data_IF_416022473641
#
_entry.id   IF_416022473641
#
_cell.length_a   1.000
_cell.length_b   1.000
_cell.length_c   1.000
_cell.angle_alpha   90.00
_cell.angle_beta   90.00
_cell.angle_gamma   90.00
#
_symmetry.space_group_name_H-M   'P 1'
#
loop_
_entity.id
_entity.type
_entity.pdbx_description
1 polymer ?
#
# COMPACT_ATOMS: atom_id res chain seq x y z
N UNK A 1 -45.22 -26.18 -13.88
CA UNK A 1 -44.68 -24.44 -14.11
C UNK A 1 -43.43 -24.54 -14.63
N UNK A 2 -43.74 -24.09 -16.12
CA UNK A 2 -41.64 -24.58 -16.18
C UNK A 2 -41.01 -23.13 -15.83
N UNK A 3 -39.51 -23.39 -15.52
CA UNK A 3 -38.98 -22.43 -14.33
C UNK A 3 -38.55 -21.57 -15.76
N UNK A 4 -38.45 -20.27 -15.30
CA UNK A 4 -37.94 -19.09 -15.91
C UNK A 4 -36.31 -18.68 -16.17
N UNK A 5 -36.57 -19.20 -18.01
CA UNK A 5 -34.83 -18.85 -18.41
C UNK A 5 -34.54 -17.41 -18.13
N UNK A 6 -33.34 -17.44 -17.26
CA UNK A 6 -32.24 -16.33 -17.28
C UNK A 6 -31.68 -15.71 -18.46
N UNK A 7 -31.73 -14.88 -19.18
CA UNK A 7 -31.13 -13.73 -19.85
C UNK A 7 -29.58 -13.90 -18.97
N UNK A 8 -28.74 -13.67 -20.03
CA UNK A 8 -27.44 -13.61 -19.55
C UNK A 8 -27.40 -11.76 -19.96
N UNK A 9 -27.16 -11.44 -18.10
CA UNK A 9 -26.72 -9.91 -18.27
C UNK A 9 -25.30 -9.44 -18.94
N UNK A 10 -25.43 -8.83 -20.34
CA UNK A 10 -24.22 -8.65 -20.89
C UNK A 10 -23.60 -7.63 -19.67
N UNK A 11 -22.48 -8.03 -19.42
CA UNK A 11 -21.24 -7.09 -19.09
C UNK A 11 -20.91 -6.71 -20.14
N UNK A 12 -21.33 -4.96 -20.46
CA UNK A 12 -20.75 -4.19 -21.24
C UNK A 12 -20.11 -3.69 -20.35
N UNK A 13 -18.45 -3.69 -21.48
CA UNK A 13 -16.74 -3.03 -20.59
C UNK A 13 -17.01 -1.82 -20.12
N UNK A 14 -16.82 -2.05 -18.65
CA UNK A 14 -16.65 -0.74 -18.00
C UNK A 14 -14.97 -0.42 -18.19
N UNK A 15 -14.89 0.43 -19.44
CA UNK A 15 -13.49 0.87 -19.73
C UNK A 15 -13.35 1.97 -18.39
N UNK A 16 -12.81 1.71 -17.21
CA UNK A 16 -12.24 2.59 -16.51
C UNK A 16 -10.94 3.65 -17.03
N UNK A 17 -11.27 4.38 -17.18
CA UNK A 17 -10.22 5.44 -17.87
C UNK A 17 -9.14 5.78 -16.78
N UNK A 18 -8.32 5.38 -16.87
CA UNK A 18 -6.83 5.36 -16.35
C UNK A 18 -6.62 6.60 -16.67
N UNK A 19 -6.84 7.73 -15.79
CA UNK A 19 -6.42 9.21 -16.28
C UNK A 19 -5.11 9.51 -15.56
N UNK A 20 -3.99 9.30 -16.39
CA UNK A 20 -2.53 9.38 -16.07
C UNK A 20 -2.70 11.19 -16.01
N UNK A 21 -2.98 12.11 -14.78
CA UNK A 21 -2.35 13.01 -14.63
C UNK A 21 -1.09 13.29 -15.67
N UNK A 22 -1.13 13.49 -16.95
CA UNK A 22 -0.63 14.48 -17.86
C UNK A 22 -0.43 15.79 -17.06
N UNK A 23 0.28 15.94 -16.67
CA UNK A 23 0.44 18.23 -16.02
C UNK A 23 0.51 18.77 -17.22
N UNK A 24 -0.87 19.41 -17.21
CA UNK A 24 -1.10 20.55 -18.69
C UNK A 24 -0.53 21.72 -18.22
N UNK A 25 0.59 21.68 -18.39
CA UNK A 25 1.92 22.68 -18.57
C UNK A 25 1.19 23.62 -19.28
N UNK A 26 0.28 24.12 -19.32
CA UNK A 26 0.38 25.63 -20.57
C UNK A 26 0.80 25.75 -21.87
N UNK A 27 0.83 25.43 -23.03
CA UNK A 27 1.66 25.63 -24.16
C UNK A 27 1.73 26.98 -24.60
N UNK A 28 2.63 27.33 -24.16
CA UNK A 28 3.20 28.80 -24.64
C UNK A 28 4.31 28.53 -26.06
N UNK A 29 3.77 28.62 -27.22
CA UNK A 29 4.17 28.70 -28.01
C UNK A 29 5.26 29.28 -28.40
N UNK A 30 6.85 29.30 -27.49
CA UNK A 30 7.57 29.95 -28.30
C UNK A 30 8.30 28.43 -28.57
N UNK A 31 8.53 27.66 -29.62
CA UNK A 31 9.45 26.87 -30.00
C UNK A 31 10.63 27.18 -30.35
N UNK A 32 11.70 26.84 -28.85
CA UNK A 32 13.17 26.78 -28.91
C UNK A 32 13.45 25.49 -29.25
N UNK A 33 14.14 25.33 -29.70
CA UNK A 33 14.37 23.66 -29.84
C UNK A 33 15.55 23.39 -28.95
N UNK A 34 15.98 24.06 -27.92
CA UNK A 34 16.83 24.13 -27.09
C UNK A 34 16.12 23.26 -25.87
N UNK A 35 14.72 23.51 -25.72
CA UNK A 35 13.72 22.69 -24.40
C UNK A 35 13.88 21.34 -25.05
N UNK A 36 13.19 21.08 -26.31
CA UNK A 36 13.29 19.37 -26.27
C UNK A 36 14.10 18.63 -25.53
N UNK A 37 15.65 19.07 -25.80
CA UNK A 37 17.04 18.23 -25.44
C UNK A 37 16.99 18.36 -24.07
N UNK A 38 16.29 18.92 -22.89
CA UNK A 38 16.51 19.29 -21.79
C UNK A 38 15.25 18.07 -21.20
N UNK A 39 14.25 17.92 -22.11
CA UNK A 39 13.16 16.53 -21.54
C UNK A 39 13.76 15.04 -21.77
N UNK A 40 14.93 14.62 -22.76
CA UNK A 40 15.31 14.00 -22.62
C UNK A 40 16.49 13.09 -21.70
N UNK A 41 17.30 14.70 -21.30
CA UNK A 41 18.55 14.27 -20.23
C UNK A 41 17.23 14.17 -19.17
N UNK A 42 16.33 14.69 -18.86
CA UNK A 42 15.59 14.95 -17.65
C UNK A 42 14.96 13.10 -17.46
N UNK A 43 14.43 12.40 -18.36
CA UNK A 43 13.98 11.09 -18.90
C UNK A 43 14.89 10.11 -18.61
N UNK A 44 16.24 10.32 -18.81
CA UNK A 44 17.55 9.65 -18.87
C UNK A 44 17.46 9.35 -17.51
N UNK A 45 17.34 10.50 -16.80
CA UNK A 45 18.35 10.65 -15.11
C UNK A 45 16.99 9.85 -14.86
N UNK A 46 15.90 9.71 -14.71
CA UNK A 46 14.98 9.17 -14.26
C UNK A 46 15.01 7.38 -14.41
N UNK A 47 15.01 7.28 -15.38
CA UNK A 47 15.64 5.89 -15.69
C UNK A 47 16.95 5.67 -15.20
N UNK A 48 17.80 6.25 -15.21
CA UNK A 48 19.10 5.79 -14.44
C UNK A 48 18.36 5.89 -12.82
N UNK A 49 18.03 6.73 -12.22
CA UNK A 49 17.18 6.60 -10.81
C UNK A 49 16.83 5.06 -10.60
N UNK A 50 15.95 4.81 -11.49
CA UNK A 50 15.15 3.47 -11.85
C UNK A 50 16.34 2.00 -11.74
N UNK A 51 17.47 2.35 -10.88
CA UNK A 51 18.43 1.05 -11.03
C UNK A 51 17.38 -0.45 -10.66
N UNK A 52 17.52 -1.49 -11.29
CA UNK A 52 17.16 -2.84 -11.74
C UNK A 52 16.55 -3.37 -10.39
N UNK A 53 17.22 -3.42 -8.78
CA UNK A 53 16.19 -3.55 -7.67
C UNK A 53 14.99 -2.82 -7.48
N UNK A 54 15.12 -1.69 -7.71
CA UNK A 54 13.85 -0.71 -7.46
C UNK A 54 12.78 -1.31 -8.74
N UNK A 55 12.83 -1.76 -9.96
CA UNK A 55 11.60 -1.88 -11.21
C UNK A 55 11.30 -3.69 -10.50
N UNK A 56 12.32 -4.54 -10.25
CA UNK A 56 11.71 -5.68 -9.50
C UNK A 56 10.49 -5.70 -8.69
N UNK A 57 11.04 -4.43 -7.39
CA UNK A 57 10.45 -4.64 -6.54
C UNK A 57 9.00 -4.04 -6.62
N UNK A 58 8.63 -2.94 -7.78
CA UNK A 58 8.21 -2.08 -8.31
C UNK A 58 7.11 -3.43 -9.13
N UNK A 59 7.31 -3.95 -9.91
CA UNK A 59 6.61 -5.35 -10.55
C UNK A 59 5.99 -6.13 -9.17
N UNK A 60 6.78 -6.42 -8.17
CA UNK A 60 6.56 -7.44 -7.04
C UNK A 60 5.26 -6.11 -6.68
N UNK A 61 5.47 -5.26 -6.15
CA UNK A 61 4.34 -4.41 -5.56
C UNK A 61 2.95 -4.62 -6.50
N UNK A 62 3.11 -4.60 -7.63
CA UNK A 62 1.72 -4.65 -8.48
C UNK A 62 1.12 -6.12 -8.49
N UNK A 63 2.21 -7.30 -8.43
CA UNK A 63 2.01 -8.27 -8.32
C UNK A 63 1.43 -8.96 -7.32
N UNK A 64 1.22 -8.50 -5.73
CA UNK A 64 1.19 -8.19 -4.37
C UNK A 64 -0.52 -7.77 -4.71
N UNK A 65 -0.38 -6.52 -4.98
CA UNK A 65 -1.76 -5.92 -5.40
C UNK A 65 -3.18 -6.76 -5.87
N UNK A 66 -2.48 -7.62 -7.44
CA UNK A 66 -3.03 -8.32 -8.03
C UNK A 66 -4.01 -9.40 -7.27
N UNK A 67 -2.72 -10.45 -6.32
CA UNK A 67 -2.84 -11.07 -5.54
C UNK A 67 -4.14 -10.88 -4.46
N UNK A 68 -3.77 -9.72 -4.12
CA UNK A 68 -5.02 -9.01 -3.16
C UNK A 68 -6.11 -8.76 -3.51
N UNK A 69 -6.15 -8.69 -4.64
CA UNK A 69 -7.55 -8.62 -5.61
C UNK A 69 -8.17 -9.76 -6.01
N UNK A 70 -7.54 -10.47 -6.27
CA UNK A 70 -7.87 -11.84 -7.03
C UNK A 70 -7.99 -12.92 -5.89
N UNK A 71 -7.50 -12.94 -4.54
CA UNK A 71 -7.98 -13.38 -3.31
C UNK A 71 -9.31 -12.94 -2.82
N UNK A 72 -9.43 -11.40 -3.16
CA UNK A 72 -11.39 -10.72 -2.76
C UNK A 72 -12.35 -11.30 -3.50
N UNK A 73 -11.53 -11.43 -4.94
CA UNK A 73 -12.45 -11.95 -5.92
C UNK A 73 -13.06 -13.74 -6.43
N UNK A 74 -12.06 -14.45 -5.21
CA UNK A 74 -12.78 -16.09 -5.60
C UNK A 74 -13.78 -16.30 -4.80
N UNK A 75 -14.68 -16.55 -5.51
CA UNK A 75 -16.22 -16.68 -5.65
C UNK A 75 -16.42 -18.26 -4.98
N UNK A 76 -15.44 -19.08 -4.84
CA UNK A 76 -15.25 -19.82 -3.40
C UNK A 76 -15.22 -20.06 -2.59
N UNK A 77 -15.11 -18.65 -1.92
CA UNK A 77 -15.07 -18.04 -0.60
C UNK A 77 -16.19 -17.26 -0.48
N UNK A 78 -17.25 -17.22 0.58
CA UNK A 78 -18.33 -16.11 0.35
C UNK A 78 -17.12 -15.07 0.56
N UNK A 79 -17.69 -13.76 -0.16
CA UNK A 79 -17.30 -12.76 -0.78
C UNK A 79 -17.00 -12.13 0.35
N UNK A 80 -15.84 -11.38 1.35
CA UNK A 80 -15.65 -10.69 2.72
C UNK A 80 -15.66 -11.91 3.60
N UNK A 81 -15.42 -13.29 3.56
CA UNK A 81 -15.46 -14.37 4.45
C UNK A 81 -13.96 -13.74 5.30
N UNK A 82 -14.36 -13.96 6.97
CA UNK A 82 -13.03 -13.92 7.25
C UNK A 82 -11.69 -14.38 7.50
N UNK A 83 -11.89 -15.46 7.08
CA UNK A 83 -10.55 -16.35 6.39
C UNK A 83 -10.05 -15.79 5.01
N UNK A 84 -10.74 -14.46 4.35
CA UNK A 84 -10.13 -14.21 3.14
C UNK A 84 -9.81 -13.12 3.82
N UNK A 85 -10.46 -11.93 4.49
CA UNK A 85 -9.59 -10.97 5.53
C UNK A 85 -8.43 -11.09 5.83
N UNK A 86 -8.36 -12.34 6.34
CA UNK A 86 -7.22 -12.79 7.36
C UNK A 86 -6.02 -13.41 6.59
N UNK A 87 -6.84 -14.10 5.50
CA UNK A 87 -5.53 -14.35 4.45
C UNK A 87 -5.09 -12.87 3.31
N UNK A 88 -5.55 -11.92 2.95
CA UNK A 88 -5.18 -10.76 2.67
C UNK A 88 -4.13 -9.86 3.78
N UNK A 89 -4.49 -9.66 4.84
CA UNK A 89 -4.16 -9.42 6.16
C UNK A 89 -2.36 -9.80 6.42
N UNK A 90 -2.67 -11.06 6.40
CA UNK A 90 -1.22 -11.98 5.90
C UNK A 90 -0.04 -12.01 5.35
N UNK A 91 -0.49 -11.13 4.23
CA UNK A 91 0.06 -11.25 2.92
C UNK A 91 0.40 -9.78 3.03
N UNK A 92 -0.36 -8.85 3.70
CA UNK A 92 0.27 -7.55 3.67
C UNK A 92 1.16 -7.39 4.66
N UNK A 93 1.08 -8.34 5.72
CA UNK A 93 2.39 -7.96 7.10
C UNK A 93 3.40 -9.05 6.00
N UNK A 94 3.42 -10.17 6.05
CA UNK A 94 4.71 -10.48 5.19
C UNK A 94 5.32 -9.93 4.60
N UNK A 95 4.49 -8.66 3.40
CA UNK A 95 5.28 -7.87 2.72
C UNK A 95 5.59 -6.73 2.96
N UNK A 96 4.73 -6.18 3.92
CA UNK A 96 5.64 -5.25 5.37
C UNK A 96 7.10 -5.63 5.93
N UNK A 97 7.27 -6.43 6.04
CA UNK A 97 8.61 -7.40 6.27
C UNK A 97 9.43 -7.13 5.29
N UNK A 98 9.02 -7.86 4.43
CA UNK A 98 9.91 -8.21 3.25
C UNK A 98 10.53 -6.71 2.89
N UNK A 99 9.57 -5.62 2.79
CA UNK A 99 10.04 -3.98 2.66
C UNK A 99 10.65 -3.68 3.25
N UNK A 100 10.85 -3.99 4.88
CA UNK A 100 11.43 -3.35 6.15
C UNK A 100 13.12 -3.99 5.74
N UNK A 101 13.04 -5.57 5.96
CA UNK A 101 14.21 -5.71 5.49
C UNK A 101 15.09 -5.66 3.96
N UNK A 102 14.49 -5.53 2.66
CA UNK A 102 14.71 -5.36 1.98
C UNK A 102 15.34 -3.79 1.30
N UNK A 103 14.82 -2.77 2.09
CA UNK A 103 15.36 -1.53 1.48
C UNK A 103 15.33 -1.36 -0.10
N UNK A 104 14.42 -1.85 -1.04
CA UNK A 104 14.60 -1.71 -2.22
C UNK A 104 14.71 0.19 -2.61
N UNK A 105 13.74 1.30 -1.64
CA UNK A 105 14.12 2.49 -2.19
C UNK A 105 15.47 2.83 -1.49
N UNK A 106 16.30 3.82 -2.76
CA UNK A 106 17.31 4.66 -2.46
C UNK A 106 16.70 5.62 -1.32
N UNK A 107 15.81 6.16 -2.44
CA UNK A 107 15.65 7.70 -1.08
C UNK A 107 14.43 7.27 0.00
N UNK A 108 15.00 7.80 1.37
CA UNK A 108 14.27 7.54 2.65
C UNK A 108 12.68 7.90 2.15
N UNK A 109 12.85 8.72 1.37
CA UNK A 109 11.37 9.61 1.37
C UNK A 109 10.54 8.30 1.14
N UNK A 110 11.00 8.03 -0.20
CA UNK A 110 9.96 7.21 -0.89
C UNK A 110 9.80 5.70 0.05
N UNK A 111 10.75 5.11 0.77
CA UNK A 111 10.93 4.07 1.66
C UNK A 111 9.86 4.41 2.41
N UNK A 112 9.70 5.61 2.80
CA UNK A 112 8.50 5.78 4.25
C UNK A 112 6.74 5.87 3.86
N UNK A 113 7.28 6.50 1.92
CA UNK A 113 5.68 6.68 1.88
C UNK A 113 5.62 4.74 1.33
N UNK A 114 6.63 4.39 0.73
CA UNK A 114 6.18 2.82 0.90
C UNK A 114 5.36 1.69 2.07
N UNK A 115 6.21 2.29 3.40
CA UNK A 115 6.00 1.18 4.47
C UNK A 115 4.48 2.06 4.87
N UNK A 116 3.96 3.64 4.75
CA UNK A 116 3.45 4.16 5.14
C UNK A 116 1.88 3.62 3.91
N UNK A 117 1.79 3.35 3.01
CA UNK A 117 0.82 2.98 1.85
C UNK A 117 0.46 1.39 2.87
N UNK A 118 2.06 0.27 3.13
CA UNK A 118 1.44 -1.04 3.72
C UNK A 118 1.09 -0.84 4.70
N UNK A 119 1.11 -0.28 5.47
CA UNK A 119 0.84 -0.04 7.11
C UNK A 119 -0.92 0.49 6.88
N UNK A 120 -1.12 1.45 6.22
CA UNK A 120 -2.47 1.89 6.04
C UNK A 120 -3.64 0.39 5.08
N UNK A 121 -2.30 -0.56 4.08
CA UNK A 121 -3.80 -1.66 3.77
C UNK A 121 -3.28 -2.38 5.12
N UNK A 122 -2.80 -3.14 5.99
CA UNK A 122 -2.98 -3.61 7.13
C UNK A 122 -3.94 -2.70 8.31
N UNK A 123 -3.87 -1.58 8.42
CA UNK A 123 -5.10 -1.01 9.14
C UNK A 123 -6.10 -1.31 8.25
N UNK A 124 -6.47 -1.47 7.45
CA UNK A 124 -7.91 -1.01 6.47
C UNK A 124 -8.50 -2.78 6.68
N UNK A 125 -7.30 -3.68 6.52
CA UNK A 125 -8.12 -5.50 6.45
C UNK A 125 -8.06 -5.74 8.00
N UNK A 126 -7.57 -5.05 8.90
CA UNK A 126 -7.66 -4.85 10.46
C UNK A 126 -9.24 -4.65 10.66
N UNK A 127 -9.66 -3.26 9.94
CA UNK A 127 -10.93 -3.20 10.49
C UNK A 127 -11.98 -3.66 9.64
N UNK A 128 -11.78 -4.45 8.32
CA UNK A 128 -12.22 -5.14 7.15
C UNK A 128 -12.68 -6.21 8.21
N UNK A 129 -11.81 -6.86 8.98
CA UNK A 129 -12.27 -8.11 10.01
C UNK A 129 -12.91 -7.93 11.17
N UNK A 130 -12.93 -6.81 11.78
CA UNK A 130 -13.67 -6.47 12.91
C UNK A 130 -14.97 -6.35 12.54
N UNK A 131 -15.17 -5.35 11.29
CA UNK A 131 -16.34 -4.91 10.61
C UNK A 131 -17.21 -6.60 10.70
N UNK A 132 -16.55 -7.36 9.82
CA UNK A 132 -17.00 -8.66 9.58
C UNK A 132 -17.45 -9.75 10.61
N UNK A 133 -16.88 -9.42 11.68
CA UNK A 133 -17.45 -10.15 12.39
C UNK A 133 -18.49 -9.69 13.82
N UNK A 134 -18.31 -8.17 13.74
CA UNK A 134 -19.50 -7.70 14.39
C UNK A 134 -20.57 -8.20 13.52
N UNK A 135 -20.70 -8.05 11.98
CA UNK A 135 -21.90 -8.20 11.40
C UNK A 135 -22.43 -9.99 11.58
N UNK A 136 -21.43 -10.52 11.48
CA UNK A 136 -21.61 -11.86 11.99
C UNK A 136 -22.54 -12.01 13.35
N UNK A 137 -22.15 -11.44 14.29
CA UNK A 137 -22.57 -11.53 15.96
C UNK A 137 -24.19 -10.77 15.66
N UNK A 138 -24.60 -10.07 14.78
CA UNK A 138 -25.91 -9.36 14.37
C UNK A 138 -26.43 -10.90 13.87
N UNK A 139 -26.06 -11.22 12.82
CA UNK A 139 -26.87 -12.04 12.49
C UNK A 139 -27.05 -13.62 12.93
N UNK A 140 -26.57 -13.77 13.98
CA UNK A 140 -26.65 -14.69 15.30
C UNK A 140 -27.65 -14.92 16.19
N UNK A 141 -28.69 -13.47 15.81
CA UNK A 141 -29.86 -12.86 16.82
C UNK A 141 -29.56 -12.63 18.18
N UNK A 142 -28.38 -11.95 18.52
CA UNK A 142 -28.22 -11.14 19.78
C UNK A 142 -29.14 -10.38 20.23
N UNK A 143 -30.03 -10.52 20.85
CA UNK A 143 -31.15 -9.78 21.50
C UNK A 143 -30.77 -9.16 22.92
N UNK A 144 -29.39 -9.68 23.03
CA UNK A 144 -29.19 -9.36 24.56
C UNK A 144 -27.91 -8.76 24.40
N UNK A 145 -27.50 -8.29 23.01
CA UNK A 145 -26.05 -7.40 23.03
C UNK A 145 -26.34 -6.10 23.10
N UNK A 146 -27.25 -5.24 23.93
CA UNK A 146 -26.62 -4.34 24.45
C UNK A 146 -25.66 -3.34 24.93
N UNK A 147 -25.05 -4.55 25.70
CA UNK A 147 -24.01 -4.66 26.57
C UNK A 147 -22.48 -4.65 25.50
N UNK A 148 -22.85 -5.34 24.18
CA UNK A 148 -21.45 -5.68 23.33
C UNK A 148 -21.35 -4.53 22.18
N UNK A 149 -22.58 -3.31 21.99
CA UNK A 149 -22.41 -2.12 21.03
C UNK A 149 -20.85 -1.82 21.41
N UNK A 150 -21.11 -1.41 22.78
CA UNK A 150 -19.52 -0.61 23.46
C UNK A 150 -18.52 -1.38 23.20
N UNK A 151 -18.28 -2.71 23.80
CA UNK A 151 -17.30 -3.22 23.69
C UNK A 151 -16.64 -3.45 22.39
N UNK A 152 -17.98 -3.22 21.11
CA UNK A 152 -16.97 -3.43 19.53
C UNK A 152 -16.33 -2.21 18.89
N UNK A 153 -17.14 -0.87 19.51
CA UNK A 153 -16.17 0.26 19.56
C UNK A 153 -14.35 0.21 19.96
N UNK A 154 -14.71 -0.32 21.33
CA UNK A 154 -13.80 -0.10 22.06
C UNK A 154 -12.71 -1.24 21.33
N UNK A 155 -13.39 -2.60 20.55
CA UNK A 155 -12.73 -3.39 20.02
C UNK A 155 -11.92 -3.18 19.06
N UNK A 156 -12.97 -2.32 17.94
CA UNK A 156 -12.23 -1.67 16.94
C UNK A 156 -11.04 -1.11 16.77
N UNK A 157 -11.41 0.36 18.09
CA UNK A 157 -10.38 1.19 18.33
C UNK A 157 -9.54 0.53 19.06
N UNK A 158 -9.86 -0.49 19.76
CA UNK A 158 -8.00 -1.17 20.19
C UNK A 158 -7.38 -1.92 19.23
N UNK A 159 -7.76 -2.34 18.11
CA UNK A 159 -7.62 -2.73 17.14
C UNK A 159 -6.58 -2.24 16.14
N UNK A 160 -7.46 -1.03 15.79
CA UNK A 160 -6.57 0.02 15.11
C UNK A 160 -5.52 0.53 15.90
N UNK A 161 -5.73 0.93 16.97
CA UNK A 161 -4.41 1.55 17.87
C UNK A 161 -3.48 0.14 17.97
N UNK A 162 -3.89 -1.02 18.40
CA UNK A 162 -2.80 -2.31 18.69
C UNK A 162 -2.13 -2.51 16.92
N UNK A 163 -2.70 -1.74 15.86
CA UNK A 163 -2.29 -2.42 14.64
C UNK A 163 -1.17 -0.79 13.95
N UNK A 164 -1.83 0.13 14.17
CA UNK A 164 -1.13 1.79 13.91
C UNK A 164 -0.19 1.50 15.05
N UNK A 165 0.04 1.39 16.39
CA UNK A 165 0.72 1.98 16.97
C UNK A 165 2.53 0.78 16.31
N UNK A 166 2.65 -0.24 15.94
CA UNK A 166 3.64 -0.71 15.27
C UNK A 166 4.28 -0.02 14.52
N UNK A 167 2.97 -0.20 13.41
CA UNK A 167 3.03 0.56 12.14
C UNK A 167 4.32 1.65 12.23
N UNK A 168 3.63 3.01 13.38
CA UNK A 168 4.22 4.38 13.55
C UNK A 168 5.47 3.46 14.16
N UNK A 169 5.69 2.86 15.29
CA UNK A 169 7.16 2.65 15.27
C UNK A 169 7.92 1.77 14.79
N UNK A 170 7.64 1.07 13.72
CA UNK A 170 8.49 1.02 12.54
C UNK A 170 8.91 1.96 12.09
N UNK A 171 8.13 3.01 11.35
CA UNK A 171 8.22 4.42 10.61
C UNK A 171 9.25 5.16 11.08
N UNK A 172 9.45 5.10 12.82
CA UNK A 172 10.24 5.43 13.38
C UNK A 172 11.44 5.08 13.52
N UNK A 173 11.22 3.28 13.66
CA UNK A 173 12.51 2.89 14.27
C UNK A 173 13.01 3.53 12.47
N UNK A 174 12.73 2.91 11.08
CA UNK A 174 13.38 3.11 9.99
C UNK A 174 13.69 4.89 9.62
N UNK A 175 13.14 5.58 10.73
CA UNK A 175 13.53 7.16 10.65
C UNK A 175 14.45 7.43 11.18
N UNK A 176 14.90 6.98 12.53
CA UNK A 176 16.11 6.94 13.19
C UNK A 176 17.28 6.16 12.56
N UNK A 177 16.73 5.01 11.94
CA UNK A 177 17.95 4.63 11.12
C UNK A 177 18.67 5.16 10.18
N UNK A 178 18.00 6.19 9.59
CA UNK A 178 18.24 7.17 8.60
C UNK A 178 19.08 7.92 8.52
N UNK A 179 18.64 8.33 9.81
CA UNK A 179 19.03 9.69 10.73
C UNK A 179 20.37 9.39 11.35
N UNK A 180 20.72 7.90 11.72
CA UNK A 180 22.05 7.26 12.38
C UNK A 180 23.08 7.30 10.94
N UNK A 181 22.51 6.78 10.01
CA UNK A 181 23.16 6.46 9.25
C UNK A 181 23.69 7.72 8.53
N UNK A 182 23.54 8.64 8.67
CA UNK A 182 23.92 10.18 8.39
C UNK A 182 24.48 10.76 8.98
N UNK A 183 24.98 10.70 10.25
CA UNK A 183 25.74 10.87 11.12
C UNK A 183 26.60 10.30 11.08
N UNK A 184 26.98 8.28 10.95
CA UNK A 184 28.02 8.35 10.26
C UNK A 184 29.07 8.60 9.35
N UNK A 185 28.24 8.48 8.35
CA UNK A 185 28.78 9.30 7.17
C UNK A 185 29.39 10.55 7.01
N UNK A 186 28.58 11.88 8.10
CA UNK A 186 29.26 12.91 8.19
C UNK A 186 30.60 12.91 9.11
N UNK A 187 30.59 12.14 10.02
CA UNK A 187 31.66 12.01 10.92
C UNK A 187 32.88 11.40 9.92
N UNK A 188 32.49 10.05 9.46
CA UNK A 188 33.57 9.63 8.33
C UNK A 188 34.24 10.81 7.07
N UNK A 189 33.67 11.74 6.64
CA UNK A 189 33.98 12.54 5.85
C UNK A 189 34.73 13.31 6.60
N UNK A 190 34.39 13.97 7.44
CA UNK A 190 34.85 14.78 8.63
C UNK A 190 36.71 14.46 9.43
N UNK A 191 36.68 13.35 9.55
CA UNK A 191 38.06 12.47 9.86
C UNK A 191 39.00 12.44 8.15
N UNK A 192 38.63 12.07 7.00
CA UNK A 192 39.04 12.30 5.82
C UNK A 192 39.67 13.68 5.76
N UNK A 193 38.71 14.72 5.88
CA UNK A 193 39.48 15.91 5.42
C UNK A 193 40.27 16.68 6.52
N UNK A 194 40.80 16.26 7.71
CA UNK A 194 41.52 16.57 8.82
C UNK A 194 42.94 15.52 8.25
N UNK A 195 42.88 14.97 7.66
CA UNK A 195 44.08 13.90 7.30
C UNK A 195 44.59 14.61 5.89
N UNK A 196 44.17 15.16 5.08
CA UNK A 196 44.35 15.86 3.65
C UNK A 196 44.95 17.09 3.63
#
# INVERSE_FOLDING_TARGET
GRPAERDPVAIKDVAVPVVVPVADSAVADSTDPTEEIDDFASLWQLHDDYREPCYLWEVFNIVQKIFLIGILAVDDFRPGSIGQLLTALMICVIYALVLSETRPYYEWHNMIFAVLISSCSICLFSWCIVHSYSLYAIRLGGSELGMYHVSEEVTSVALLFLTFAPTVALICIEALRVIADRHLVAAAGAEEAEEA
#
